data_IF_021313541896
#
_entry.id   IF_021313541896
#
_cell.length_a   1.000
_cell.length_b   1.000
_cell.length_c   1.000
_cell.angle_alpha   90.00
_cell.angle_beta   90.00
_cell.angle_gamma   90.00
#
_symmetry.space_group_name_H-M   'P 1'
#
loop_
_entity.id
_entity.type
_entity.pdbx_description
1 polymer ?
#
# COMPACT_ATOMS: atom_id res chain seq x y z
N UNK A 1 -10.37 18.96 2.00
CA UNK A 1 -11.64 19.91 1.89
C UNK A 1 -11.81 20.92 3.15
N UNK A 2 -12.02 22.09 3.23
CA UNK A 2 -12.15 23.22 3.57
C UNK A 2 -11.89 22.89 5.43
N UNK A 3 -10.93 23.81 5.91
CA UNK A 3 -10.31 23.94 7.00
C UNK A 3 -11.54 25.42 7.37
N UNK A 4 -12.84 25.07 7.68
CA UNK A 4 -13.54 26.19 8.15
C UNK A 4 -12.88 26.29 9.69
N UNK A 5 -12.30 27.48 10.46
CA UNK A 5 -12.00 27.96 10.60
C UNK A 5 -13.03 29.14 11.13
N UNK A 6 -14.34 28.15 11.33
CA UNK A 6 -15.65 28.68 11.83
C UNK A 6 -15.30 29.66 12.71
N UNK A 7 -14.55 31.20 13.28
CA UNK A 7 -14.62 31.82 14.24
C UNK A 7 -15.83 32.92 13.99
N UNK A 8 -17.16 31.82 13.77
CA UNK A 8 -18.30 32.15 13.68
C UNK A 8 -18.72 32.42 15.13
N UNK A 9 -19.88 33.17 15.53
CA UNK A 9 -20.72 33.27 16.42
C UNK A 9 -21.80 31.55 16.11
N UNK A 10 -21.58 31.39 17.12
CA UNK A 10 -22.47 30.10 17.76
C UNK A 10 -23.84 30.48 16.88
N UNK A 11 -24.57 29.49 15.95
CA UNK A 11 -26.17 29.87 15.21
C UNK A 11 -26.84 30.33 16.78
N UNK A 12 -27.73 31.21 16.52
CA UNK A 12 -29.11 31.17 17.93
C UNK A 12 -29.90 30.33 18.32
N UNK A 13 -30.19 29.72 17.23
CA UNK A 13 -30.98 28.51 17.68
C UNK A 13 -30.02 27.35 18.79
N UNK A 14 -29.15 27.27 18.40
CA UNK A 14 -28.12 26.17 18.75
C UNK A 14 -28.17 26.96 20.74
N UNK A 15 -27.70 28.37 20.51
CA UNK A 15 -27.27 28.87 22.09
C UNK A 15 -28.76 28.90 22.42
N UNK A 16 -29.86 29.24 22.15
CA UNK A 16 -31.12 29.26 22.96
C UNK A 16 -31.44 27.65 23.45
N UNK A 17 -31.41 26.79 22.53
CA UNK A 17 -31.34 25.57 22.87
C UNK A 17 -30.25 24.98 24.21
N UNK A 18 -29.12 25.12 24.02
CA UNK A 18 -28.12 25.05 25.28
C UNK A 18 -28.60 25.62 26.49
N UNK A 19 -29.32 27.18 26.56
CA UNK A 19 -29.12 27.27 27.92
C UNK A 19 -30.55 27.14 27.96
N UNK A 20 -31.81 26.38 26.97
CA UNK A 20 -32.90 25.65 27.55
C UNK A 20 -32.56 24.31 28.33
N UNK A 21 -31.60 23.43 28.07
CA UNK A 21 -30.83 22.57 28.22
C UNK A 21 -30.47 22.26 30.16
N UNK A 22 -30.15 23.63 30.25
CA UNK A 22 -29.54 23.93 31.68
C UNK A 22 -30.60 24.08 33.23
N UNK A 23 -31.95 24.07 32.10
CA UNK A 23 -33.21 24.45 32.98
C UNK A 23 -33.73 23.45 33.65
N UNK A 24 -33.98 23.34 34.99
CA UNK A 24 -34.83 22.45 35.64
C UNK A 24 -36.19 22.25 35.68
N UNK A 25 -36.74 21.16 36.36
CA UNK A 25 -38.15 21.46 35.98
C UNK A 25 -39.14 22.63 36.93
N UNK A 26 -38.62 22.83 37.81
CA UNK A 26 -39.23 24.37 38.54
C UNK A 26 -38.72 25.25 37.75
N UNK A 27 -38.23 25.42 36.93
CA UNK A 27 -38.00 26.82 35.83
C UNK A 27 -39.28 26.63 34.76
N UNK A 28 -39.45 25.40 34.63
CA UNK A 28 -41.55 25.36 33.33
C UNK A 28 -42.15 25.60 34.27
N UNK A 29 -42.53 25.96 35.76
CA UNK A 29 -43.99 26.36 36.06
C UNK A 29 -44.41 27.36 35.66
N UNK A 30 -45.94 27.67 35.36
CA UNK A 30 -46.56 29.00 34.64
C UNK A 30 -46.30 30.51 35.27
N UNK A 31 -46.05 30.44 36.29
CA UNK A 31 -44.83 31.14 36.96
C UNK A 31 -44.12 31.86 36.79
N UNK A 32 -42.92 31.02 36.61
CA UNK A 32 -41.26 31.02 36.63
C UNK A 32 -41.18 31.36 34.96
N UNK A 33 -42.23 30.54 34.43
CA UNK A 33 -41.68 30.59 32.88
C UNK A 33 -41.30 32.29 32.42
N UNK A 34 -41.60 32.88 32.15
CA UNK A 34 -41.57 34.28 31.64
C UNK A 34 -40.30 34.81 32.16
N UNK A 35 -40.04 34.70 33.78
CA UNK A 35 -38.66 34.80 34.35
C UNK A 35 -37.85 34.22 33.80
N UNK A 36 -38.01 32.79 33.64
CA UNK A 36 -37.00 32.03 32.79
C UNK A 36 -36.60 32.43 31.43
N UNK A 37 -38.03 32.75 30.78
CA UNK A 37 -37.51 33.47 29.46
C UNK A 37 -36.77 34.62 29.14
N UNK A 38 -36.85 35.74 30.73
CA UNK A 38 -36.72 36.77 30.26
C UNK A 38 -34.69 36.71 30.83
N UNK A 39 -34.72 35.52 31.76
CA UNK A 39 -33.08 35.08 32.25
C UNK A 39 -32.30 35.15 30.83
N UNK A 40 -32.90 34.26 29.91
CA UNK A 40 -32.33 33.45 29.34
C UNK A 40 -32.09 34.33 27.93
N UNK A 41 -33.21 35.21 27.65
CA UNK A 41 -32.77 36.42 26.60
C UNK A 41 -31.58 37.35 27.35
N UNK A 42 -31.48 37.73 28.44
CA UNK A 42 -30.47 38.83 28.85
C UNK A 42 -29.01 37.74 29.13
N UNK A 43 -28.79 36.46 29.17
CA UNK A 43 -28.03 35.75 29.09
C UNK A 43 -27.36 35.33 27.49
N UNK A 44 -28.36 35.36 26.29
CA UNK A 44 -28.28 35.61 25.19
C UNK A 44 -27.45 37.14 24.60
N UNK A 45 -28.32 38.29 25.33
CA UNK A 45 -27.49 39.55 25.18
C UNK A 45 -26.53 40.01 25.17
N UNK A 46 -25.78 39.13 27.17
CA UNK A 46 -24.81 39.56 27.12
C UNK A 46 -23.63 38.73 25.88
N UNK A 47 -23.99 37.58 25.43
CA UNK A 47 -23.69 36.78 24.28
C UNK A 47 -23.70 37.75 22.88
N UNK A 48 -23.99 38.69 22.77
CA UNK A 48 -24.46 40.06 21.45
C UNK A 48 -25.86 39.39 20.97
N UNK A 49 -26.65 38.36 21.16
CA UNK A 49 -27.15 37.98 19.86
C UNK A 49 -29.00 39.13 19.91
N UNK A 50 -28.79 40.13 20.90
CA UNK A 50 -29.65 40.78 21.15
C UNK A 50 -31.29 40.13 20.91
N UNK A 51 -31.16 39.67 21.22
CA UNK A 51 -32.50 38.68 21.60
C UNK A 51 -33.55 39.93 22.76
N UNK A 52 -33.84 40.35 23.76
CA UNK A 52 -34.37 41.07 24.53
C UNK A 52 -34.59 42.30 23.24
N UNK A 53 -33.65 43.25 23.00
CA UNK A 53 -34.29 43.80 21.76
C UNK A 53 -34.40 43.61 20.62
N UNK A 54 -34.80 42.38 19.85
CA UNK A 54 -35.10 42.14 18.63
C UNK A 54 -36.47 40.84 18.73
N UNK A 55 -37.48 41.31 18.43
CA UNK A 55 -38.75 40.61 18.45
C UNK A 55 -38.69 39.54 17.74
N UNK A 56 -38.07 38.96 16.47
CA UNK A 56 -38.07 37.39 15.97
C UNK A 56 -37.33 36.99 16.80
N UNK A 57 -35.95 37.35 17.39
CA UNK A 57 -34.96 36.37 18.07
C UNK A 57 -36.08 35.99 19.51
N UNK A 58 -36.54 37.39 19.79
CA UNK A 58 -37.18 36.98 20.99
C UNK A 58 -38.83 35.76 20.81
N UNK A 59 -38.93 36.24 19.81
CA UNK A 59 -39.97 35.05 19.23
C UNK A 59 -39.34 33.44 19.32
N UNK A 60 -38.06 33.53 18.61
CA UNK A 60 -37.26 32.11 18.14
C UNK A 60 -37.80 31.43 19.94
N UNK A 61 -37.07 31.88 20.91
CA UNK A 61 -37.00 31.51 22.22
C UNK A 61 -38.00 31.67 22.83
N UNK A 62 -39.03 31.88 22.66
CA UNK A 62 -40.27 31.48 23.22
C UNK A 62 -41.09 30.50 23.06
N UNK A 63 -40.98 29.93 21.26
CA UNK A 63 -41.10 28.80 20.63
C UNK A 63 -40.15 27.81 21.30
N UNK A 64 -38.87 27.71 21.49
CA UNK A 64 -38.11 26.63 22.02
C UNK A 64 -38.73 26.46 23.23
N UNK A 65 -39.24 27.33 24.31
CA UNK A 65 -39.32 27.21 25.47
C UNK A 65 -40.92 26.44 25.48
N UNK A 66 -41.46 26.79 24.63
CA UNK A 66 -43.47 26.43 24.67
C UNK A 66 -43.00 24.65 23.79
N UNK A 67 -41.96 24.98 23.09
CA UNK A 67 -41.83 22.98 22.28
C UNK A 67 -41.49 22.49 23.44
N UNK A 68 -40.09 22.82 24.39
CA UNK A 68 -39.88 22.04 25.14
C UNK A 68 -40.82 21.69 26.39
N UNK A 69 -41.71 22.78 26.81
CA UNK A 69 -42.97 22.87 28.09
C UNK A 69 -43.97 21.80 27.19
N UNK A 70 -44.14 21.85 25.80
CA UNK A 70 -45.20 20.80 25.68
C UNK A 70 -44.59 19.68 25.44
N UNK A 71 -43.21 19.37 24.80
CA UNK A 71 -42.80 18.01 24.66
C UNK A 71 -42.52 17.23 26.20
N UNK A 72 -42.05 17.97 27.08
CA UNK A 72 -41.84 17.52 28.42
C UNK A 72 -39.84 17.48 28.91
N UNK A 73 -39.64 17.82 27.75
CA UNK A 73 -37.82 17.71 27.86
C UNK A 73 -37.42 18.92 26.64
N UNK A 74 -35.61 19.38 26.83
CA UNK A 74 -35.22 19.87 25.59
C UNK A 74 -34.93 19.36 24.68
N UNK A 75 -35.14 20.03 23.60
CA UNK A 75 -34.39 19.43 22.01
C UNK A 75 -32.83 18.91 22.25
N UNK A 76 -32.20 19.36 22.75
CA UNK A 76 -30.61 19.43 23.29
C UNK A 76 -30.19 18.13 23.55
N UNK A 77 -31.57 17.41 24.51
CA UNK A 77 -31.28 16.32 25.03
C UNK A 77 -31.47 14.94 24.24
N UNK A 78 -32.47 15.24 23.24
CA UNK A 78 -32.95 14.22 22.16
C UNK A 78 -31.67 14.29 20.90
N UNK A 79 -31.58 15.56 20.31
CA UNK A 79 -30.10 15.63 19.98
C UNK A 79 -28.94 15.52 20.19
N UNK A 80 -28.51 15.50 21.44
CA UNK A 80 -27.31 15.15 21.84
C UNK A 80 -27.29 13.65 21.97
N UNK A 81 -27.78 12.64 22.39
CA UNK A 81 -28.37 11.37 22.54
C UNK A 81 -28.37 10.59 21.20
N UNK A 82 -29.19 11.38 19.90
CA UNK A 82 -28.89 10.80 18.50
C UNK A 82 -27.71 11.14 18.13
N UNK A 83 -26.92 12.62 18.89
CA UNK A 83 -25.42 12.28 17.88
C UNK A 83 -24.42 11.45 18.65
N UNK A 84 -24.45 11.48 19.78
CA UNK A 84 -23.56 10.42 20.15
C UNK A 84 -24.07 9.31 20.00
N UNK A 85 -25.11 8.22 19.98
CA UNK A 85 -25.54 7.24 19.19
C UNK A 85 -24.77 6.85 17.82
N UNK A 86 -24.38 7.69 17.13
CA UNK A 86 -23.66 7.90 15.67
C UNK A 86 -22.73 6.63 15.54
N UNK A 87 -22.24 5.94 14.72
CA UNK A 87 -21.33 4.91 14.41
C UNK A 87 -20.97 5.42 13.04
N UNK A 88 -19.62 5.41 12.61
CA UNK A 88 -18.91 5.20 11.37
C UNK A 88 -20.20 4.86 10.05
N UNK A 89 -20.15 3.83 10.25
CA UNK A 89 -21.42 3.65 9.21
C UNK A 89 -22.43 4.68 8.87
N UNK A 90 -23.18 5.13 10.06
CA UNK A 90 -24.30 6.22 9.91
C UNK A 90 -24.03 7.01 9.39
N UNK A 91 -22.89 7.96 9.26
CA UNK A 91 -22.34 9.18 9.29
C UNK A 91 -21.23 8.90 7.85
N UNK A 92 -21.29 7.66 7.09
CA UNK A 92 -20.37 7.96 5.73
C UNK A 92 -21.33 8.84 4.78
N UNK A 93 -22.38 9.11 5.09
CA UNK A 93 -23.26 9.65 4.10
C UNK A 93 -23.50 11.08 5.03
N UNK A 94 -22.38 12.20 5.25
CA UNK A 94 -23.59 13.15 6.76
C UNK A 94 -24.41 13.99 5.95
N UNK A 95 -24.82 14.33 4.30
CA UNK A 95 -26.20 14.68 4.24
C UNK A 95 -27.31 13.82 4.32
N UNK A 96 -27.34 12.49 4.10
CA UNK A 96 -28.43 11.24 4.48
C UNK A 96 -28.58 11.54 5.57
N UNK A 97 -27.20 11.39 6.97
CA UNK A 97 -27.62 11.09 8.64
C UNK A 97 -28.14 12.32 8.95
N UNK A 98 -27.73 13.67 8.38
CA UNK A 98 -28.49 14.90 9.12
C UNK A 98 -30.03 14.98 8.15
N UNK A 99 -30.08 14.66 7.18
CA UNK A 99 -31.66 14.58 7.33
C UNK A 99 -32.42 13.71 7.08
N UNK A 100 -31.90 12.46 8.05
CA UNK A 100 -32.41 11.33 9.27
C UNK A 100 -32.81 11.79 10.54
N UNK A 101 -31.55 12.49 10.89
CA UNK A 101 -31.62 12.87 12.22
C UNK A 101 -32.71 14.41 12.30
N UNK A 102 -32.56 15.03 11.05
CA UNK A 102 -33.75 16.08 11.21
C UNK A 102 -35.32 15.64 11.01
N UNK A 103 -35.54 14.57 9.94
CA UNK A 103 -36.83 13.97 10.48
C UNK A 103 -37.13 13.16 11.35
N UNK A 104 -36.30 12.53 12.33
CA UNK A 104 -36.47 12.04 13.67
C UNK A 104 -37.06 12.69 14.44
N UNK A 105 -36.10 13.52 14.97
CA UNK A 105 -36.12 14.47 15.83
C UNK A 105 -36.92 15.37 15.50
N UNK A 106 -37.43 15.86 14.34
CA UNK A 106 -38.59 16.32 13.59
C UNK A 106 -39.27 16.16 14.00
N UNK A 107 -40.16 14.93 14.40
CA UNK A 107 -41.46 14.28 14.62
C UNK A 107 -41.60 14.67 16.00
N UNK A 108 -40.90 14.75 16.97
CA UNK A 108 -41.37 15.36 17.78
C UNK A 108 -40.79 17.02 18.30
N UNK A 109 -39.84 17.78 17.47
CA UNK A 109 -40.08 19.33 17.72
C UNK A 109 -39.97 19.60 16.07
N UNK A 110 -41.55 20.08 15.66
CA UNK A 110 -41.22 20.46 14.27
C UNK A 110 -40.78 21.29 13.68
N UNK A 111 -40.49 22.31 14.73
CA UNK A 111 -39.63 23.62 13.89
C UNK A 111 -38.25 22.98 14.12
N UNK A 112 -37.34 22.39 14.41
CA UNK A 112 -36.02 21.71 13.85
C UNK A 112 -36.21 20.94 12.55
N UNK A 113 -37.31 21.13 11.92
CA UNK A 113 -37.45 20.60 10.66
C UNK A 113 -36.97 22.14 9.52
N UNK A 114 -37.25 22.97 10.30
CA UNK A 114 -36.52 24.39 9.78
C UNK A 114 -34.92 24.31 8.55
N UNK A 115 -35.21 24.47 7.44
CA UNK A 115 -33.92 24.90 6.53
C UNK A 115 -32.93 25.60 7.31
N UNK A 116 -33.38 26.56 7.78
CA UNK A 116 -32.37 27.87 8.30
C UNK A 116 -31.27 26.70 8.91
N UNK A 117 -31.53 25.44 10.19
CA UNK A 117 -30.53 24.94 10.83
C UNK A 117 -30.28 23.77 10.16
N UNK A 118 -30.45 23.52 9.32
CA UNK A 118 -29.83 22.59 8.06
C UNK A 118 -28.21 22.32 8.46
N UNK A 119 -27.93 23.62 7.89
CA UNK A 119 -25.99 23.84 7.59
C UNK A 119 -25.04 23.57 8.75
N UNK A 120 -26.05 23.94 10.28
CA UNK A 120 -25.48 23.83 11.38
C UNK A 120 -25.02 22.36 11.99
N UNK A 121 -26.63 21.24 11.62
CA UNK A 121 -26.35 20.13 11.61
C UNK A 121 -25.72 19.36 11.02
N UNK A 122 -25.37 19.53 9.27
CA UNK A 122 -24.47 18.88 8.81
C UNK A 122 -23.22 19.26 9.32
N UNK A 123 -22.52 20.30 9.58
CA UNK A 123 -21.28 20.86 10.33
C UNK A 123 -20.98 19.99 11.46
N UNK A 124 -22.23 19.40 12.46
CA UNK A 124 -21.71 18.64 13.70
C UNK A 124 -21.99 17.52 13.64
N UNK A 125 -22.93 16.65 12.35
CA UNK A 125 -22.37 15.62 11.84
C UNK A 125 -21.25 15.37 11.08
N UNK A 126 -20.24 15.83 9.85
CA UNK A 126 -19.35 15.72 10.02
C UNK A 126 -18.21 16.22 10.82
N UNK A 127 -18.73 17.01 12.04
CA UNK A 127 -17.32 16.83 12.79
C UNK A 127 -17.40 15.39 14.15
N UNK A 128 -18.97 15.19 13.84
CA UNK A 128 -18.71 14.02 14.67
C UNK A 128 -18.25 12.90 14.22
N UNK A 129 -18.06 12.62 12.57
CA UNK A 129 -17.69 11.86 11.60
C UNK A 129 -16.10 11.77 12.16
N UNK A 130 -15.80 13.15 12.23
CA UNK A 130 -14.19 13.42 11.60
C UNK A 130 -13.66 12.93 13.27
N UNK A 131 -14.66 12.94 14.57
CA UNK A 131 -14.03 12.55 15.79
C UNK A 131 -14.39 11.14 15.84
N UNK A 132 -15.24 10.49 15.47
CA UNK A 132 -15.04 8.98 15.28
C UNK A 132 -14.20 8.76 14.25
N UNK A 133 -13.65 8.78 13.27
CA UNK A 133 -12.55 8.76 12.75
C UNK A 133 -11.13 8.93 13.29
N UNK A 134 -10.72 9.90 14.33
CA UNK A 134 -9.79 9.87 14.90
C UNK A 134 -9.90 8.78 16.00
N UNK A 135 -11.09 8.61 16.38
CA UNK A 135 -10.87 7.60 18.25
C UNK A 135 -10.58 6.37 17.46
N UNK A 136 -11.04 5.89 16.18
CA UNK A 136 -10.89 4.69 15.74
C UNK A 136 -9.51 4.95 15.47
N UNK A 137 -8.43 5.68 14.54
CA UNK A 137 -6.93 5.54 14.44
C UNK A 137 -6.19 5.98 15.59
N UNK A 138 -7.04 6.53 16.86
CA UNK A 138 -5.85 6.15 17.75
C UNK A 138 -6.21 4.27 18.33
N UNK A 139 -6.79 3.70 18.04
CA UNK A 139 -7.31 2.85 19.02
C UNK A 139 -6.25 1.47 17.76
N UNK A 140 -5.94 2.01 16.65
CA UNK A 140 -5.35 1.04 15.98
C UNK A 140 -3.87 1.28 16.14
N UNK A 141 -2.98 0.46 15.49
CA UNK A 141 -1.75 0.04 16.67
C UNK A 141 -0.68 0.69 15.48
N UNK A 142 0.68 1.41 15.96
CA UNK A 142 1.85 2.09 15.17
C UNK A 142 0.97 2.79 14.64
N UNK A 143 1.45 3.04 12.86
CA UNK A 143 1.51 3.47 12.33
C UNK A 143 0.31 3.28 11.27
N UNK A 144 -0.52 2.57 11.65
CA UNK A 144 -1.67 2.03 10.49
C UNK A 144 -2.91 3.13 11.22
N UNK A 145 -3.19 3.76 12.20
CA UNK A 145 -4.33 4.83 12.81
C UNK A 145 -3.68 6.30 11.50
N UNK A 146 -2.52 6.30 11.06
CA UNK A 146 -1.93 7.48 10.12
C UNK A 146 -2.50 7.49 8.89
N UNK A 147 -2.30 5.84 8.59
CA UNK A 147 -2.57 5.17 7.45
C UNK A 147 -4.25 5.54 7.37
N UNK A 148 -4.62 4.47 7.82
CA UNK A 148 -6.16 5.07 8.31
C UNK A 148 -6.81 6.40 7.87
N UNK A 149 -6.18 7.60 8.52
CA UNK A 149 -7.21 8.44 8.27
C UNK A 149 -6.50 9.43 6.79
N UNK A 150 -5.12 9.38 6.72
CA UNK A 150 -5.17 9.37 5.18
C UNK A 150 -6.08 8.78 3.79
N UNK A 151 -6.15 7.56 4.38
CA UNK A 151 -7.39 6.88 3.34
C UNK A 151 -8.32 7.83 3.06
N UNK A 152 -8.62 7.77 4.49
CA UNK A 152 -10.22 8.60 5.05
C UNK A 152 -10.34 10.14 4.34
N UNK A 153 -9.11 10.56 3.67
CA UNK A 153 -8.95 11.92 3.09
C UNK A 153 -8.74 13.17 4.01
N UNK A 154 -8.48 12.64 5.29
CA UNK A 154 -8.52 13.56 6.50
C UNK A 154 -7.51 14.75 6.24
N UNK A 155 -7.56 15.70 6.91
CA UNK A 155 -6.59 17.26 6.54
C UNK A 155 -5.39 16.81 7.06
N UNK A 156 -4.08 16.50 6.74
CA UNK A 156 -2.77 16.98 7.16
C UNK A 156 -2.73 17.71 8.81
N UNK A 157 -3.23 18.58 8.69
CA UNK A 157 -3.02 19.41 9.79
C UNK A 157 -4.04 18.74 11.11
N UNK A 158 -5.25 18.16 10.80
CA UNK A 158 -6.09 17.36 11.20
C UNK A 158 -5.38 16.09 12.53
N UNK A 159 -4.96 15.65 11.27
CA UNK A 159 -4.16 14.31 11.62
C UNK A 159 -2.77 14.32 12.41
N UNK A 160 -2.23 15.58 12.24
CA UNK A 160 -0.87 16.17 13.22
C UNK A 160 -1.57 16.11 14.43
N UNK A 161 -2.57 16.89 14.40
CA UNK A 161 -3.37 17.98 15.64
C UNK A 161 -3.40 16.18 15.98
N UNK A 162 -4.42 15.62 15.92
CA UNK A 162 -5.27 14.54 16.36
C UNK A 162 -4.81 13.32 16.92
N UNK A 163 -3.40 13.20 16.39
CA UNK A 163 -2.73 11.95 16.56
C UNK A 163 -1.47 12.59 17.66
N UNK A 164 -1.26 13.88 17.96
CA UNK A 164 0.11 14.28 18.97
C UNK A 164 1.12 13.66 17.56
N UNK A 165 1.66 14.01 16.36
CA UNK A 165 2.41 13.38 15.22
C UNK A 165 3.34 14.61 15.01
N UNK A 166 4.21 14.53 14.94
CA UNK A 166 5.18 15.53 13.88
C UNK A 166 4.54 15.35 12.26
N UNK A 167 4.59 16.50 11.30
CA UNK A 167 4.85 16.56 9.83
C UNK A 167 5.97 15.53 9.33
N UNK A 168 6.67 15.54 10.21
CA UNK A 168 7.77 14.89 9.43
C UNK A 168 7.70 13.27 9.40
N UNK A 169 6.72 12.60 10.43
CA UNK A 169 5.78 11.77 10.61
C UNK A 169 4.98 10.75 9.78
N UNK A 170 4.06 12.24 9.90
CA UNK A 170 3.16 11.87 8.89
C UNK A 170 3.82 11.64 7.05
N UNK A 171 4.64 12.48 6.40
CA UNK A 171 5.23 12.25 5.36
C UNK A 171 6.06 11.49 5.36
N UNK A 172 6.88 10.75 6.74
CA UNK A 172 7.72 9.26 5.79
C UNK A 172 6.21 8.40 5.76
N UNK A 173 5.54 8.27 6.60
CA UNK A 173 4.05 7.34 6.07
C UNK A 173 3.06 7.33 4.91
N UNK A 174 3.01 9.11 3.94
CA UNK A 174 2.82 8.81 3.10
C UNK A 174 3.14 8.55 1.80
N UNK A 175 4.90 8.88 2.40
CA UNK A 175 5.73 8.46 1.16
C UNK A 175 5.68 6.75 0.94
N UNK A 176 5.94 5.96 2.34
CA UNK A 176 5.82 4.93 2.07
C UNK A 176 4.58 3.95 1.66
N UNK A 177 3.22 4.83 2.07
CA UNK A 177 2.18 4.67 1.00
C UNK A 177 2.51 4.69 -0.39
N UNK A 178 2.67 5.96 -0.46
CA UNK A 178 2.76 6.33 -1.93
C UNK A 178 4.35 5.00 -2.82
N UNK A 179 4.96 5.00 -2.42
CA UNK A 179 5.88 3.78 -2.92
C UNK A 179 5.11 2.29 -2.95
N UNK A 180 3.92 2.30 -1.83
CA UNK A 180 3.45 0.95 -1.93
C UNK A 180 2.28 1.16 -2.72
N UNK A 181 1.19 1.73 -2.92
CA UNK A 181 0.75 2.24 -4.26
C UNK A 181 1.66 1.79 -5.64
N UNK A 182 2.79 2.52 -5.71
CA UNK A 182 3.34 2.06 -6.96
C UNK A 182 3.68 1.23 -7.43
N UNK A 183 4.13 0.41 -6.42
CA UNK A 183 4.41 -1.24 -6.48
C UNK A 183 3.00 -1.99 -7.07
N UNK A 184 2.22 -1.63 -6.02
CA UNK A 184 1.32 -2.28 -6.65
C UNK A 184 0.05 -2.15 -7.72
N UNK A 185 0.28 -0.49 -8.11
CA UNK A 185 0.02 -0.59 -9.73
C UNK A 185 1.04 -1.18 -10.67
N UNK A 186 2.18 -1.49 -10.40
CA UNK A 186 3.20 -2.51 -11.36
C UNK A 186 3.08 -3.62 -11.21
N UNK A 187 2.65 -4.56 -10.22
CA UNK A 187 2.62 -5.73 -9.72
C UNK A 187 1.04 -6.33 -10.45
N UNK A 188 -0.04 -4.88 -10.69
CA UNK A 188 -1.38 -5.20 -11.58
C UNK A 188 -0.78 -5.17 -12.90
N UNK A 189 -0.48 -4.33 -13.44
CA UNK A 189 0.16 -4.50 -14.56
C UNK A 189 1.33 -5.65 -14.84
N UNK A 190 1.83 -6.26 -14.23
CA UNK A 190 2.10 -7.53 -14.54
C UNK A 190 1.68 -8.36 -14.66
N UNK A 191 0.16 -8.99 -13.37
CA UNK A 191 -0.95 -9.73 -13.59
C UNK A 191 -1.63 -9.36 -14.66
N UNK A 192 -1.43 -8.48 -15.54
CA UNK A 192 -2.71 -8.35 -16.71
C UNK A 192 -1.75 -9.20 -17.96
N UNK A 193 -0.17 -8.85 -18.06
CA UNK A 193 0.44 -9.60 -18.80
C UNK A 193 0.40 -11.10 -18.74
N UNK A 194 -0.08 -11.48 -17.53
CA UNK A 194 -0.60 -13.51 -17.25
C UNK A 194 -1.66 -13.73 -17.10
N UNK A 195 -2.66 -12.82 -17.59
CA UNK A 195 -3.99 -13.08 -17.15
C UNK A 195 -4.45 -14.07 -18.69
N UNK A 196 -5.33 -15.16 -17.68
CA UNK A 196 -5.61 -16.23 -17.94
C UNK A 196 -4.53 -17.58 -18.01
N UNK A 197 -3.22 -17.35 -17.78
CA UNK A 197 -2.30 -18.31 -17.30
C UNK A 197 -2.80 -18.98 -16.06
N UNK A 198 -2.25 -20.06 -15.98
CA UNK A 198 -2.40 -21.40 -14.11
C UNK A 198 -1.72 -20.21 -13.06
N UNK A 199 -1.56 -20.32 -11.70
CA UNK A 199 -1.28 -20.01 -10.78
C UNK A 199 0.06 -19.93 -10.72
N UNK A 200 0.85 -21.39 -10.97
CA UNK A 200 2.02 -21.51 -11.04
C UNK A 200 2.49 -20.31 -11.98
N UNK A 201 2.49 -20.30 -12.74
CA UNK A 201 3.19 -19.25 -14.29
C UNK A 201 2.38 -18.26 -13.96
N UNK A 202 1.66 -17.27 -12.69
CA UNK A 202 1.50 -16.19 -12.53
C UNK A 202 2.47 -15.76 -11.57
N UNK A 203 2.56 -16.82 -10.70
CA UNK A 203 3.60 -16.67 -9.43
C UNK A 203 5.21 -16.94 -9.99
N UNK A 204 5.52 -17.53 -10.67
CA UNK A 204 6.69 -17.65 -11.43
C UNK A 204 7.04 -16.34 -12.51
N UNK A 205 6.26 -15.71 -13.36
CA UNK A 205 6.32 -14.04 -13.42
C UNK A 205 6.39 -12.92 -12.93
N UNK A 206 5.50 -13.53 -11.60
CA UNK A 206 6.33 -12.60 -10.58
C UNK A 206 7.35 -12.36 -10.09
N UNK A 207 8.15 -13.66 -9.40
CA UNK A 207 9.32 -13.72 -8.81
C UNK A 207 10.31 -13.04 -10.04
N UNK A 208 10.11 -13.32 -11.43
CA UNK A 208 10.79 -13.35 -12.58
C UNK A 208 11.43 -11.66 -12.59
N UNK A 209 10.41 -11.20 -11.78
CA UNK A 209 10.03 -9.82 -11.67
C UNK A 209 10.24 -8.76 -10.95
N UNK A 210 10.69 -10.21 -9.58
CA UNK A 210 11.53 -9.48 -8.71
C UNK A 210 10.24 -8.68 -7.18
N UNK A 211 9.23 -8.76 -7.48
CA UNK A 211 8.08 -9.24 -6.68
C UNK A 211 8.24 -9.79 -5.31
N UNK A 212 7.97 -8.98 -4.47
CA UNK A 212 7.49 -9.55 -2.92
C UNK A 212 6.60 -10.74 -2.71
N UNK A 213 6.80 -11.45 -1.85
CA UNK A 213 5.81 -13.07 -1.65
C UNK A 213 4.36 -12.70 -0.96
N UNK A 214 4.67 -11.89 -0.01
CA UNK A 214 3.01 -11.12 0.14
C UNK A 214 2.41 -9.99 -0.71
N UNK A 215 3.02 -9.54 -1.50
CA UNK A 215 2.38 -9.01 -2.62
C UNK A 215 1.94 -9.78 -3.82
N UNK A 216 2.33 -10.99 -4.08
CA UNK A 216 2.09 -12.21 -5.31
C UNK A 216 0.81 -12.60 -4.10
N UNK A 217 0.78 -13.10 -3.23
CA UNK A 217 -0.55 -13.97 -2.08
C UNK A 217 -1.35 -12.94 -2.19
N UNK A 218 -1.57 -11.47 -2.26
CA UNK A 218 -2.66 -10.55 -1.92
C UNK A 218 -3.07 -10.08 -2.91
N UNK A 219 -2.06 -9.83 -4.56
CA UNK A 219 -2.49 -9.63 -5.46
C UNK A 219 -3.33 -10.17 -6.53
N UNK A 220 -2.49 -11.37 -6.51
CA UNK A 220 -2.44 -12.41 -7.79
C UNK A 220 -3.74 -13.70 -7.30
N UNK A 221 -4.16 -13.73 -5.84
CA UNK A 221 -4.75 -14.16 -4.81
C UNK A 221 -4.42 -15.65 -4.99
N UNK A 222 -3.51 -15.63 -4.84
CA UNK A 222 -3.26 -17.24 -4.62
C UNK A 222 -2.82 -17.76 -3.47
N UNK A 223 -3.08 -18.81 -3.30
CA UNK A 223 -2.48 -19.76 -1.42
C UNK A 223 -0.87 -19.72 -1.78
N UNK A 224 -0.51 -19.90 -0.46
CA UNK A 224 1.24 -19.96 0.37
C UNK A 224 1.32 -21.52 -1.06
N UNK A 225 0.46 -22.31 -0.64
CA UNK A 225 0.91 -23.30 -1.94
C UNK A 225 1.17 -23.29 -3.36
N UNK A 226 0.53 -22.87 -3.76
CA UNK A 226 0.83 -22.29 -5.50
C UNK A 226 2.55 -21.48 -5.09
N UNK A 227 2.69 -20.58 -4.17
CA UNK A 227 3.72 -19.67 -4.45
C UNK A 227 5.27 -20.68 -4.09
N UNK A 228 5.18 -22.05 -2.91
CA UNK A 228 5.95 -22.71 -2.51
C UNK A 228 6.13 -23.67 -4.11
N UNK A 229 5.30 -24.23 -4.33
CA UNK A 229 5.42 -25.23 -5.82
C UNK A 229 6.02 -24.76 -6.72
N UNK A 230 6.08 -23.20 -7.05
CA UNK A 230 6.75 -22.48 -7.76
C UNK A 230 7.54 -22.35 -7.91
N UNK A 231 8.02 -21.61 -6.83
CA UNK A 231 9.45 -21.91 -6.19
C UNK A 231 10.43 -22.88 -6.37
N UNK A 232 9.59 -24.14 -6.11
CA UNK A 232 10.58 -25.47 -6.57
C UNK A 232 10.37 -26.33 -7.86
N UNK A 233 9.57 -25.27 -8.42
CA UNK A 233 9.99 -25.38 -10.00
C UNK A 233 10.73 -24.92 -10.77
N UNK A 234 11.17 -23.66 -10.14
CA UNK A 234 12.09 -22.51 -10.50
C UNK A 234 13.02 -23.07 -10.09
N UNK A 235 13.49 -23.45 -8.98
CA UNK A 235 15.21 -24.08 -8.59
C UNK A 235 15.28 -25.34 -9.46
N UNK A 236 14.29 -26.00 -9.45
CA UNK A 236 14.60 -27.24 -10.42
C UNK A 236 14.97 -26.84 -11.94
N UNK A 237 14.23 -26.25 -12.42
CA UNK A 237 14.67 -25.25 -13.86
C UNK A 237 16.43 -24.47 -13.68
N UNK A 238 16.49 -24.23 -12.65
CA UNK A 238 17.88 -23.18 -12.72
C UNK A 238 18.76 -24.45 -12.53
N UNK A 239 18.68 -25.50 -11.51
CA UNK A 239 19.67 -26.61 -11.10
C UNK A 239 19.58 -27.18 -13.00
N UNK A 240 18.58 -27.60 -13.68
CA UNK A 240 18.80 -28.04 -14.74
C UNK A 240 19.34 -27.09 -15.90
N UNK A 241 19.49 -25.64 -15.82
CA UNK A 241 20.25 -25.16 -16.78
C UNK A 241 21.26 -25.17 -16.05
N UNK A 242 21.60 -24.77 -14.70
CA UNK A 242 23.01 -25.33 -14.96
C UNK A 242 23.89 -26.65 -15.46
N UNK A 243 23.02 -27.59 -15.13
CA UNK A 243 23.75 -29.12 -15.81
C UNK A 243 23.52 -28.96 -17.18
N UNK A 244 23.12 -28.29 -18.32
CA UNK A 244 23.02 -28.02 -19.60
C UNK A 244 24.08 -27.11 -19.61
N UNK A 245 24.25 -25.88 -18.70
CA UNK A 245 25.60 -25.16 -19.65
C UNK A 245 26.92 -25.85 -18.95
N UNK A 246 27.18 -26.47 -17.98
CA UNK A 246 28.36 -27.81 -17.58
C UNK A 246 28.62 -28.71 -18.46
N UNK A 247 27.60 -29.53 -19.23
CA UNK A 247 27.36 -30.30 -20.09
C UNK A 247 27.92 -29.81 -21.61
N UNK A 248 27.52 -28.31 -22.22
CA UNK A 248 28.02 -27.63 -23.11
C UNK A 248 29.46 -26.81 -22.94
N UNK A 249 29.82 -26.45 -21.49
CA UNK A 249 31.33 -26.23 -21.25
C UNK A 249 31.96 -27.23 -21.74
N UNK A 250 31.85 -28.61 -21.22
CA UNK A 250 32.16 -30.21 -21.02
C UNK A 250 32.61 -30.42 -22.69
N UNK A 251 31.42 -30.47 -23.79
CA UNK A 251 31.41 -30.53 -25.03
C UNK A 251 32.55 -29.36 -25.41
N UNK A 252 32.36 -28.28 -25.28
CA UNK A 252 33.08 -27.67 -25.88
C UNK A 252 34.80 -27.75 -25.41
N UNK A 253 34.99 -28.24 -24.13
CA UNK A 253 36.20 -28.18 -23.89
C UNK A 253 36.83 -29.74 -24.74
N UNK A 254 35.81 -30.41 -24.73
CA UNK A 254 35.90 -31.74 -25.42
C UNK A 254 36.51 -31.89 -26.92
N UNK A 255 35.47 -30.71 -27.34
CA UNK A 255 35.71 -30.53 -28.97
C UNK A 255 37.04 -29.51 -29.12
N UNK A 256 37.47 -28.72 -27.85
CA UNK A 256 38.47 -28.17 -28.44
C UNK A 256 39.76 -29.10 -27.72
N UNK A 257 39.87 -30.13 -26.81
CA UNK A 257 40.69 -31.14 -26.68
C UNK A 257 41.32 -31.67 -27.83
N UNK A 258 40.04 -32.03 -29.18
CA UNK A 258 40.32 -32.59 -30.53
C UNK A 258 39.88 -34.13 -30.24
N UNK A 259 40.09 -35.43 -31.19
CA UNK A 259 40.06 -36.74 -31.04
C UNK A 259 41.33 -37.00 -30.13
N UNK A 260 40.65 -38.25 -29.07
CA UNK A 260 41.97 -39.32 -28.16
C UNK A 260 42.83 -39.66 -29.32
N UNK A 261 44.05 -39.75 -28.56
CA UNK A 261 45.14 -40.70 -29.21
C UNK A 261 44.72 -41.72 -30.08
N UNK A 262 44.56 -42.47 -29.49
CA UNK A 262 43.76 -43.99 -30.17
C UNK A 262 43.22 -43.78 -30.57
N UNK A 263 42.13 -42.92 -31.40
CA UNK A 263 41.15 -42.30 -31.99
C UNK A 263 41.84 -41.99 -33.23
N UNK A 264 42.58 -41.15 -33.54
CA UNK A 264 43.80 -40.91 -34.33
C UNK A 264 44.22 -42.02 -35.79
N UNK A 265 43.85 -41.71 -36.78
CA UNK A 265 44.06 -42.35 -37.95
C UNK A 265 45.52 -42.32 -37.62
N UNK A 266 46.52 -43.56 -38.23
CA UNK A 266 47.87 -44.15 -38.59
C UNK A 266 47.95 -42.84 -39.34
N UNK A 267 47.48 -42.75 -40.29
CA UNK A 267 47.86 -41.60 -41.54
C UNK A 267 47.75 -40.32 -40.79
N UNK A 268 46.68 -39.88 -40.28
CA UNK A 268 46.65 -38.46 -39.65
C UNK A 268 47.52 -38.30 -38.43
N UNK A 269 47.52 -39.35 -37.91
CA UNK A 269 48.78 -39.13 -36.98
C UNK A 269 50.47 -38.65 -37.22
N UNK A 270 50.63 -39.20 -38.24
CA UNK A 270 51.57 -38.88 -38.77
C UNK A 270 51.77 -37.67 -38.99
N UNK A 271 50.69 -36.73 -40.41
CA UNK A 271 50.35 -35.70 -40.18
C UNK A 271 50.50 -34.42 -38.94
N UNK A 272 49.76 -35.04 -38.06
CA UNK A 272 50.04 -34.35 -37.11
C UNK A 272 51.32 -34.53 -36.33
N UNK A 273 51.99 -34.88 -36.45
CA UNK A 273 53.61 -35.77 -35.51
C UNK A 273 54.50 -34.66 -37.18
N UNK A 274 54.64 -34.55 -37.92
CA UNK A 274 55.05 -34.11 -38.95
C UNK A 274 55.15 -32.25 -38.49
N UNK A 275 53.58 -32.35 -38.55
CA UNK A 275 53.05 -30.42 -38.38
C UNK A 275 53.80 -29.94 -36.89
N UNK A 276 53.79 -31.02 -35.77
CA UNK A 276 54.36 -30.56 -34.37
C UNK A 276 55.86 -30.31 -34.53
N UNK A 277 56.29 -31.07 -35.37
CA UNK A 277 57.82 -31.05 -34.97
C UNK A 277 58.35 -29.52 -36.38
N UNK A 278 57.69 -29.51 -37.44
CA UNK A 278 57.58 -28.16 -38.22
C UNK A 278 57.47 -27.19 -37.07
N UNK A 279 56.34 -26.38 -36.45
CA UNK A 279 56.15 -25.81 -35.21
C UNK A 279 57.18 -25.74 -34.11
N UNK A 280 57.90 -27.11 -33.82
CA UNK A 280 58.65 -26.55 -33.04
C UNK A 280 60.48 -26.61 -33.26
N UNK A 281 60.56 -26.64 -34.45
CA UNK A 281 61.38 -25.93 -35.18
C UNK A 281 61.49 -24.22 -35.53
N UNK A 282 60.32 -23.74 -35.25
CA UNK A 282 60.11 -22.34 -35.76
C UNK A 282 59.85 -21.86 -33.74
N UNK A 283 59.47 -22.26 -33.10
CA UNK A 283 60.03 -21.78 -31.58
C UNK A 283 59.88 -23.02 -30.57
N UNK A 284 61.17 -23.03 -29.72
CA UNK A 284 61.37 -23.42 -28.38
C UNK A 284 60.52 -22.97 -27.23
N UNK A 285 59.69 -21.41 -27.36
CA UNK A 285 58.69 -21.15 -25.94
C UNK A 285 57.67 -22.36 -26.12
N UNK A 286 57.56 -23.03 -24.85
CA UNK A 286 56.31 -24.29 -24.87
C UNK A 286 54.76 -23.16 -25.01
N UNK A 287 54.78 -22.07 -24.48
CA UNK A 287 53.25 -21.38 -24.68
C UNK A 287 52.88 -21.04 -25.90
N UNK A 288 54.45 -20.56 -27.16
CA UNK A 288 53.95 -19.98 -28.52
C UNK A 288 53.66 -21.57 -29.22
N UNK A 289 54.65 -22.47 -28.78
CA UNK A 289 54.51 -23.77 -29.56
C UNK A 289 52.31 -24.06 -29.76
N UNK A 290 51.97 -24.36 -28.12
CA UNK A 290 50.81 -24.16 -27.84
C UNK A 290 50.15 -24.08 -28.76
N UNK A 291 49.84 -22.41 -28.33
CA UNK A 291 49.23 -21.74 -29.52
C UNK A 291 49.42 -22.16 -30.78
N UNK A 292 50.61 -22.17 -31.44
CA UNK A 292 50.49 -22.53 -32.90
C UNK A 292 50.00 -23.74 -33.03
N UNK A 293 50.15 -25.07 -32.25
CA UNK A 293 49.77 -25.98 -32.90
C UNK A 293 48.05 -26.32 -32.84
N UNK A 294 47.50 -25.02 -31.74
CA UNK A 294 46.01 -24.89 -31.69
C UNK A 294 45.41 -24.23 -32.81
N UNK A 295 46.17 -23.44 -33.35
CA UNK A 295 45.83 -22.96 -34.51
C UNK A 295 45.81 -23.50 -36.06
N UNK A 296 47.04 -24.54 -35.73
CA UNK A 296 47.17 -25.79 -36.98
C UNK A 296 46.14 -26.72 -36.64
N UNK A 297 45.02 -26.63 -35.54
CA UNK A 297 43.84 -27.98 -35.34
C UNK A 297 44.81 -29.36 -34.86
N UNK A 298 45.46 -29.10 -34.69
CA UNK A 298 46.45 -30.92 -33.83
C UNK A 298 46.05 -30.87 -32.68
N UNK A 299 45.71 -32.04 -32.61
CA UNK A 299 44.89 -32.88 -31.05
C UNK A 299 45.77 -32.31 -30.14
N UNK A 300 45.09 -31.65 -28.73
CA UNK A 300 45.74 -31.69 -27.55
C UNK A 300 46.69 -32.11 -26.84
N UNK A 301 46.19 -33.59 -27.09
CA UNK A 301 46.97 -34.98 -26.61
C UNK A 301 48.52 -35.32 -27.52
N UNK A 302 48.57 -34.65 -28.46
CA UNK A 302 49.76 -34.94 -29.45
C UNK A 302 50.09 -33.89 -29.06
N UNK A 303 50.01 -33.12 -28.69
CA UNK A 303 50.85 -31.26 -28.33
C UNK A 303 51.05 -31.53 -26.98
N UNK A 304 50.40 -31.99 -25.68
CA UNK A 304 50.57 -32.31 -24.70
C UNK A 304 51.99 -33.50 -24.48
N UNK A 305 51.70 -34.65 -25.40
CA UNK A 305 53.07 -35.81 -25.70
C UNK A 305 54.59 -35.06 -25.89
N UNK A 306 54.34 -33.89 -27.05
CA UNK A 306 55.29 -33.75 -27.77
C UNK A 306 55.99 -32.31 -26.52
N UNK A 307 55.42 -32.30 -26.17
CA UNK A 307 55.90 -30.65 -24.83
C UNK A 307 56.63 -31.79 -23.82
N UNK A 308 55.94 -32.61 -23.40
CA UNK A 308 56.24 -33.64 -22.05
C UNK A 308 57.05 -34.46 -21.81
N UNK A 309 56.95 -35.36 -23.36
CA UNK A 309 57.44 -36.52 -23.40
C UNK A 309 57.96 -37.27 -24.34
N UNK A 310 59.02 -36.35 -25.57
CA UNK A 310 59.41 -36.05 -26.56
C UNK A 310 59.87 -37.19 -26.98
N UNK A 311 60.54 -38.64 -26.20
CA UNK A 311 60.32 -39.88 -26.65
C UNK A 311 59.57 -41.05 -27.10
N UNK A 312 57.88 -40.47 -25.99
CA UNK A 312 57.10 -41.00 -26.52
C UNK A 312 56.23 -40.76 -27.86
N UNK A 313 56.90 -39.51 -28.33
CA UNK A 313 56.33 -38.81 -29.91
C UNK A 313 56.89 -39.61 -30.80
N UNK A 314 58.23 -40.09 -30.67
CA UNK A 314 58.63 -40.96 -31.86
C UNK A 314 58.12 -42.34 -31.79
N UNK A 315 57.97 -43.20 -30.61
CA UNK A 315 57.20 -44.06 -30.37
C UNK A 315 55.81 -44.25 -30.77
N UNK A 316 55.37 -43.14 -30.83
CA UNK A 316 54.07 -42.89 -31.56
C UNK A 316 53.88 -43.18 -33.07
N UNK A 317 54.76 -42.22 -33.95
CA UNK A 317 55.21 -42.24 -35.18
C UNK A 317 55.91 -43.58 -35.44
N UNK A 318 56.85 -44.24 -34.81
CA UNK A 318 56.96 -45.38 -35.39
C UNK A 318 55.59 -46.86 -35.54
N UNK A 319 55.42 -46.74 -34.29
CA UNK A 319 53.99 -47.39 -34.68
C UNK A 319 52.66 -46.85 -35.61
N UNK A 320 52.63 -45.87 -36.18
CA UNK A 320 51.77 -45.55 -37.08
C UNK A 320 52.56 -45.73 -38.43
N UNK A 321 53.78 -46.19 -38.44
CA UNK A 321 54.45 -46.47 -39.94
C UNK A 321 54.44 -47.61 -40.37
N UNK A 322 54.19 -48.41 -39.14
CA UNK A 322 53.69 -49.78 -39.30
C UNK A 322 55.06 -50.64 -39.00
#
# INVERSE_FOLDING_TARGET
MTTSDATGKKPLWLSIEENILELGSQDLSGENLEASIQHIAGNLDNAGYNVSHHGGNMLQLRWAMNDMRKVGRPLMKDFNAAIAALALEDVADPYSATNKLISDIGKTFPKFKGSERRPDVIAIVEKTRLDLLIAKAKDLSGDEGIRFLIEQQVAPEVITKALEITGEKLEQVNTGMEKERVERSRVATLLEAVAGKSDAEKVKHLFENNVSEELIIEMAQVDQGAVDDAKQAMEAELKEKQRLEEEAAAAKKAAAAGPALDDIPPDEMLDHIEAIREIMEFSDQEKEIRVMCEQSSIPKALVDIAVSEPDKLDELEKKAEG
#
